data_IF_047502714901
#
_entry.id   IF_047502714901
#
_cell.length_a   1.000
_cell.length_b   1.000
_cell.length_c   1.000
_cell.angle_alpha   90.00
_cell.angle_beta   90.00
_cell.angle_gamma   90.00
#
_symmetry.space_group_name_H-M   'P 1'
#
loop_
_entity.id
_entity.type
_entity.pdbx_description
1 polymer ?
#
# COMPACT_ATOMS: atom_id res chain seq x y z
N UNK A 1 8.35 16.98 -20.38
CA UNK A 1 6.85 16.32 -20.18
C UNK A 1 6.74 15.32 -21.40
N UNK A 2 6.58 13.79 -20.93
CA UNK A 2 6.30 12.92 -22.42
C UNK A 2 4.79 13.44 -22.53
N UNK A 3 4.29 12.57 -23.51
CA UNK A 3 2.85 12.97 -23.90
C UNK A 3 2.00 12.03 -23.20
N UNK A 4 2.68 11.13 -22.84
CA UNK A 4 1.75 10.12 -21.69
C UNK A 4 1.98 10.93 -20.23
N UNK A 5 2.86 11.72 -19.49
CA UNK A 5 2.78 12.12 -18.32
C UNK A 5 2.04 13.57 -18.31
N UNK A 6 1.36 13.95 -19.82
CA UNK A 6 0.72 15.09 -19.95
C UNK A 6 -0.71 14.65 -19.44
N UNK A 7 -0.70 13.80 -20.66
CA UNK A 7 -1.98 12.52 -20.58
C UNK A 7 -2.65 12.38 -18.57
N UNK A 8 -1.27 11.75 -18.08
CA UNK A 8 -1.78 11.08 -16.76
C UNK A 8 -1.82 12.28 -15.56
N UNK A 9 -1.87 13.33 -16.17
CA UNK A 9 -1.70 14.98 -14.85
C UNK A 9 -2.95 15.27 -15.47
N UNK A 10 -3.34 15.52 -17.08
CA UNK A 10 -4.96 15.47 -17.43
C UNK A 10 -5.72 14.75 -16.66
N UNK A 11 -5.76 13.35 -16.23
CA UNK A 11 -6.49 12.48 -15.95
C UNK A 11 -6.65 12.77 -14.50
N UNK A 12 -5.54 13.05 -13.73
CA UNK A 12 -5.49 12.91 -12.61
C UNK A 12 -6.50 14.28 -12.59
N UNK A 13 -6.60 15.62 -12.74
CA UNK A 13 -6.64 16.50 -12.82
C UNK A 13 -8.28 16.71 -13.10
N UNK A 14 -8.36 15.90 -13.91
CA UNK A 14 -10.38 15.64 -14.31
C UNK A 14 -10.66 15.40 -12.99
N UNK A 15 -10.14 13.53 -12.70
CA UNK A 15 -10.90 13.33 -11.97
C UNK A 15 -10.74 14.26 -10.00
N UNK A 16 -9.84 15.10 -9.73
CA UNK A 16 -9.81 15.56 -9.17
C UNK A 16 -10.71 16.94 -9.01
N UNK A 17 -10.76 17.55 -10.13
CA UNK A 17 -11.66 18.84 -10.25
C UNK A 17 -12.95 18.75 -11.35
N UNK A 18 -13.20 18.27 -11.56
CA UNK A 18 -14.54 17.58 -12.40
C UNK A 18 -15.66 16.54 -11.79
N UNK A 19 -14.66 15.41 -11.62
CA UNK A 19 -15.28 14.22 -10.96
C UNK A 19 -15.87 14.52 -9.79
N UNK A 20 -14.89 14.77 -8.84
CA UNK A 20 -14.74 14.76 -7.29
C UNK A 20 -15.92 15.88 -6.80
N UNK A 21 -15.60 17.17 -7.53
CA UNK A 21 -16.86 17.81 -7.08
C UNK A 21 -18.34 17.81 -7.62
N UNK A 22 -18.64 16.82 -8.63
CA UNK A 22 -19.65 15.89 -8.98
C UNK A 22 -20.36 15.05 -7.92
N UNK A 23 -19.30 14.37 -7.63
CA UNK A 23 -20.15 13.16 -7.07
C UNK A 23 -20.87 13.57 -5.54
N UNK A 24 -22.18 13.16 -5.52
CA UNK A 24 -22.74 13.61 -4.74
C UNK A 24 -22.17 13.45 -2.96
N UNK A 25 -22.63 14.10 -1.91
CA UNK A 25 -21.76 14.36 -0.55
C UNK A 25 -22.85 13.67 0.15
N UNK A 26 -23.71 12.36 0.26
CA UNK A 26 -24.47 12.35 0.81
C UNK A 26 -24.15 10.71 0.64
N UNK A 27 -24.32 10.23 2.04
CA UNK A 27 -24.04 8.58 2.80
C UNK A 27 -25.05 7.91 1.94
N UNK A 28 -24.98 6.64 0.76
CA UNK A 28 -25.65 6.09 0.49
C UNK A 28 -26.16 4.66 1.46
N UNK A 29 -27.77 5.11 1.54
CA UNK A 29 -28.42 4.10 2.65
C UNK A 29 -28.30 2.50 2.48
N UNK A 30 -28.49 1.74 1.13
CA UNK A 30 -27.81 0.86 0.71
C UNK A 30 -26.27 0.12 0.60
N UNK A 31 -25.72 1.42 0.97
CA UNK A 31 -24.10 0.88 0.60
C UNK A 31 -23.69 1.24 2.27
N UNK A 32 -24.73 0.59 2.93
CA UNK A 32 -24.52 0.72 4.79
C UNK A 32 -24.12 2.13 4.90
N UNK A 33 -24.48 3.25 4.72
CA UNK A 33 -24.04 4.57 4.28
C UNK A 33 -22.45 5.25 4.09
N UNK A 34 -22.17 4.57 2.81
CA UNK A 34 -20.78 4.90 2.42
C UNK A 34 -21.38 6.16 1.93
N UNK A 35 -20.16 7.45 1.76
CA UNK A 35 -20.25 7.75 1.04
C UNK A 35 -19.57 8.10 -0.07
N UNK A 36 -19.80 8.47 -1.36
CA UNK A 36 -19.42 8.04 -2.40
C UNK A 36 -18.08 9.20 -2.71
N UNK A 37 -18.44 10.38 -2.48
CA UNK A 37 -17.31 11.57 -2.13
C UNK A 37 -16.12 11.07 -1.94
N UNK A 38 -16.17 10.64 -0.20
CA UNK A 38 -15.10 10.46 0.22
C UNK A 38 -13.96 8.83 -0.15
N UNK A 39 -15.28 8.58 -0.51
CA UNK A 39 -14.70 7.38 -1.68
C UNK A 39 -13.95 7.91 -3.21
N UNK A 40 -14.49 8.80 -3.38
CA UNK A 40 -13.43 9.30 -5.02
C UNK A 40 -12.41 10.33 -4.87
N UNK A 41 -12.57 11.39 -3.50
CA UNK A 41 -11.58 11.69 -2.90
C UNK A 41 -10.35 10.64 -2.30
N UNK A 42 -10.44 9.10 -1.93
CA UNK A 42 -9.75 8.51 -1.59
C UNK A 42 -9.07 7.93 -2.84
N UNK A 43 -9.67 8.08 -4.36
CA UNK A 43 -9.17 7.68 -5.75
C UNK A 43 -8.21 8.77 -6.14
N UNK A 44 -8.48 9.84 -5.81
CA UNK A 44 -7.69 11.02 -6.23
C UNK A 44 -6.38 11.47 -5.46
N UNK A 45 -6.70 11.29 -4.51
CA UNK A 45 -5.24 11.35 -3.54
C UNK A 45 -4.65 9.66 -3.71
N UNK A 46 -5.06 8.70 -4.01
CA UNK A 46 -4.19 8.07 -4.52
C UNK A 46 -3.31 8.09 -5.53
N UNK A 47 -4.14 8.40 -6.58
CA UNK A 47 -3.49 9.03 -7.88
C UNK A 47 -2.51 10.47 -7.97
N UNK A 48 -3.04 11.10 -7.10
CA UNK A 48 -2.02 12.09 -6.38
C UNK A 48 -0.69 11.48 -6.16
N UNK A 49 -0.71 10.39 -5.35
CA UNK A 49 0.70 9.81 -4.34
C UNK A 49 1.22 9.18 -5.88
N UNK A 50 0.92 8.33 -6.50
CA UNK A 50 1.56 7.73 -7.72
C UNK A 50 2.04 8.90 -8.75
N UNK A 51 1.60 9.95 -8.86
CA UNK A 51 2.49 10.60 -9.71
C UNK A 51 3.49 11.30 -8.87
N UNK A 52 2.72 11.72 -7.81
CA UNK A 52 4.69 11.98 -6.92
C UNK A 52 5.46 11.01 -6.96
N UNK A 53 4.98 9.72 -6.67
CA UNK A 53 6.02 8.83 -6.61
C UNK A 53 6.90 8.77 -7.97
N UNK A 54 6.47 8.42 -9.31
CA UNK A 54 6.92 8.68 -10.56
C UNK A 54 7.72 9.93 -10.79
N UNK A 55 7.59 10.54 -10.49
CA UNK A 55 8.32 11.61 -10.37
C UNK A 55 9.36 11.97 -9.33
N UNK A 56 9.33 11.76 -8.41
CA UNK A 56 10.53 11.68 -7.16
C UNK A 56 11.63 10.29 -7.87
N UNK A 57 11.00 9.19 -8.65
CA UNK A 57 11.57 8.05 -9.40
C UNK A 57 12.45 8.82 -10.79
N UNK A 58 11.97 10.20 -11.02
CA UNK A 58 12.78 10.29 -12.23
C UNK A 58 13.69 11.65 -11.96
N UNK A 59 13.57 11.72 -10.25
CA UNK A 59 14.69 12.52 -10.10
C UNK A 59 15.90 12.26 -9.20
N UNK A 60 15.77 10.94 -9.30
CA UNK A 60 16.85 10.70 -7.88
C UNK A 60 18.16 9.67 -8.50
N UNK A 61 18.33 9.74 -10.09
CA UNK A 61 19.43 9.25 -10.41
C UNK A 61 19.89 7.65 -10.23
N UNK A 62 20.63 7.55 -10.96
CA UNK A 62 21.41 6.40 -11.07
C UNK A 62 21.92 4.96 -9.65
N UNK A 63 22.19 5.86 -8.39
CA UNK A 63 23.03 5.08 -7.81
C UNK A 63 21.76 5.25 -6.40
N UNK A 64 20.88 5.31 -6.60
CA UNK A 64 19.73 5.37 -5.21
C UNK A 64 18.42 5.03 -6.27
N UNK A 65 18.74 4.51 -7.60
CA UNK A 65 17.53 4.28 -8.73
C UNK A 65 16.78 3.37 -8.25
N UNK A 66 17.42 2.15 -7.70
CA UNK A 66 16.71 0.72 -7.42
C UNK A 66 15.38 0.99 -6.71
N UNK A 67 16.15 1.38 -5.56
CA UNK A 67 15.85 1.79 -3.56
C UNK A 67 14.59 2.87 -4.02
N UNK A 68 15.23 4.26 -4.59
CA UNK A 68 14.02 5.32 -4.69
C UNK A 68 12.62 4.93 -5.77
N UNK A 69 13.33 3.60 -6.48
CA UNK A 69 12.24 3.68 -7.24
C UNK A 69 11.48 2.16 -6.92
N UNK A 70 12.01 1.68 -5.89
CA UNK A 70 10.28 1.18 -4.85
C UNK A 70 9.85 1.72 -4.46
N UNK A 71 10.41 2.49 -4.00
CA UNK A 71 9.56 3.89 -2.83
C UNK A 71 8.58 4.12 -3.91
N UNK A 72 8.67 4.71 -4.93
CA UNK A 72 7.87 5.08 -5.97
C UNK A 72 6.73 4.30 -6.67
N UNK A 73 6.94 3.30 -6.94
CA UNK A 73 6.67 2.31 -7.39
C UNK A 73 5.51 1.46 -6.38
N UNK A 74 6.08 2.11 -4.61
CA UNK A 74 5.25 1.32 -4.11
C UNK A 74 4.16 1.79 -4.35
N UNK A 75 3.97 2.44 -4.13
CA UNK A 75 2.53 3.67 -4.29
C UNK A 75 2.06 3.11 -5.25
N UNK A 76 2.43 2.55 -6.22
CA UNK A 76 1.65 1.95 -7.41
C UNK A 76 1.02 0.72 -6.55
N UNK A 77 1.75 0.31 -6.76
CA UNK A 77 1.61 -1.22 -6.26
C UNK A 77 2.86 -2.13 -5.72
N UNK A 78 3.03 -2.02 -4.14
CA UNK A 78 3.80 -2.39 -3.16
C UNK A 78 4.31 -3.99 -3.52
N UNK A 79 3.26 -4.95 -3.48
CA UNK A 79 2.93 -6.31 -4.26
C UNK A 79 3.89 -6.25 -5.18
N UNK A 80 3.46 -5.93 -6.68
CA UNK A 80 3.71 -5.98 -7.69
C UNK A 80 5.09 -5.62 -8.30
N UNK A 81 5.55 -4.15 -7.05
CA UNK A 81 7.09 -3.80 -6.67
C UNK A 81 7.89 -4.97 -6.71
N UNK A 82 7.62 -5.67 -5.50
CA UNK A 82 8.10 -7.07 -4.70
C UNK A 82 8.63 -7.72 -5.91
N UNK A 83 7.90 -7.85 -7.02
CA UNK A 83 7.67 -9.07 -7.40
C UNK A 83 8.68 -8.63 -9.14
N UNK A 84 8.23 -7.64 -9.35
CA UNK A 84 9.32 -6.78 -10.58
C UNK A 84 10.98 -6.53 -9.86
N UNK A 85 11.11 -6.36 -8.73
CA UNK A 85 12.46 -6.70 -8.04
C UNK A 85 13.00 -7.54 -8.23
N UNK A 86 12.14 -8.76 -7.27
CA UNK A 86 12.76 -9.68 -7.63
C UNK A 86 12.55 -10.97 -9.12
N UNK A 87 12.10 -10.33 -9.94
CA UNK A 87 12.32 -10.55 -11.45
C UNK A 87 13.61 -10.25 -11.69
N UNK A 88 14.16 -8.79 -11.51
CA UNK A 88 15.23 -8.49 -11.92
C UNK A 88 16.43 -9.19 -10.98
N UNK A 89 16.35 -9.10 -9.67
CA UNK A 89 17.21 -10.17 -8.75
C UNK A 89 17.61 -11.51 -9.55
N UNK A 90 16.97 -12.18 -10.21
CA UNK A 90 16.94 -13.27 -11.07
C UNK A 90 17.67 -13.10 -11.65
N UNK A 91 17.20 -12.28 -12.72
CA UNK A 91 18.32 -12.01 -13.71
C UNK A 91 19.21 -11.13 -13.78
N UNK A 92 19.24 -10.76 -12.99
CA UNK A 92 21.06 -10.31 -12.35
C UNK A 92 21.54 -10.14 -11.53
N UNK A 93 21.69 -10.94 -11.10
CA UNK A 93 21.96 -11.66 -9.22
C UNK A 93 23.30 -10.33 -8.58
N UNK A 94 24.07 -10.00 -9.67
CA UNK A 94 25.18 -8.26 -8.82
C UNK A 94 23.94 -7.22 -8.05
N UNK A 95 22.96 -7.50 -8.60
CA UNK A 95 22.00 -6.19 -7.85
C UNK A 95 21.34 -6.88 -7.08
N UNK A 96 21.05 -7.66 -6.66
CA UNK A 96 20.20 -8.51 -5.94
C UNK A 96 19.77 -7.87 -4.36
N UNK A 97 20.62 -7.27 -3.58
CA UNK A 97 20.27 -6.18 -2.34
C UNK A 97 19.98 -5.02 -2.59
N UNK A 98 20.09 -4.65 -3.84
CA UNK A 98 19.71 -3.36 -4.50
C UNK A 98 17.68 -3.62 -4.69
N UNK A 99 17.45 -4.67 -4.99
CA UNK A 99 16.15 -5.28 -5.47
C UNK A 99 15.86 -5.78 -3.97
N UNK A 100 16.50 -6.08 -2.80
CA UNK A 100 15.96 -5.81 -1.58
C UNK A 100 15.54 -4.74 -1.20
N UNK A 101 16.51 -3.73 -1.29
CA UNK A 101 16.13 -2.71 -0.43
C UNK A 101 15.00 -2.11 -1.60
N UNK A 102 14.66 -1.97 -2.51
CA UNK A 102 13.59 -1.54 -3.15
C UNK A 102 12.20 -1.77 -2.55
N UNK A 103 12.55 -3.17 -2.34
CA UNK A 103 11.43 -3.89 -2.07
C UNK A 103 11.15 -3.62 -1.01
N UNK A 104 11.77 -3.51 0.18
CA UNK A 104 11.45 -2.70 1.61
C UNK A 104 10.93 -1.49 1.74
N UNK A 105 11.91 -0.64 1.11
CA UNK A 105 10.95 0.48 1.11
C UNK A 105 9.74 0.76 0.06
N UNK A 106 9.41 0.18 -0.54
CA UNK A 106 7.80 0.34 -0.88
C UNK A 106 7.07 0.02 -0.18
N UNK A 107 7.17 -0.81 0.83
CA UNK A 107 6.28 -0.80 2.27
C UNK A 107 6.61 0.76 2.88
N UNK A 108 6.95 1.47 2.77
CA UNK A 108 7.16 3.14 3.31
C UNK A 108 5.54 3.49 2.59
N UNK A 109 5.69 2.97 0.98
CA UNK A 109 4.74 3.81 0.74
C UNK A 109 3.11 3.18 1.14
N UNK A 110 3.49 1.91 1.38
CA UNK A 110 1.90 1.48 2.20
C UNK A 110 1.72 2.17 3.67
N UNK A 111 2.39 2.04 4.24
CA UNK A 111 2.48 2.44 5.62
C UNK A 111 1.62 4.27 5.26
N UNK A 112 2.12 4.83 4.36
CA UNK A 112 1.69 6.07 4.15
C UNK A 112 0.16 6.02 3.82
N UNK A 113 0.22 5.21 2.92
CA UNK A 113 -0.91 5.11 2.40
C UNK A 113 -1.94 4.79 2.84
N UNK A 114 -1.89 3.78 4.17
CA UNK A 114 -2.95 3.65 5.09
C UNK A 114 -3.01 4.34 6.08
N UNK A 115 -1.80 5.23 6.56
CA UNK A 115 -2.15 6.26 7.35
C UNK A 115 -3.31 7.37 6.72
N UNK A 116 -3.20 8.15 5.50
CA UNK A 116 -4.00 8.92 4.65
C UNK A 116 -5.13 8.21 4.55
N UNK A 117 -5.39 7.13 3.94
CA UNK A 117 -7.15 6.58 4.36
C UNK A 117 -7.78 6.48 5.37
N UNK A 118 -6.93 6.12 6.66
CA UNK A 118 -7.24 6.35 8.24
C UNK A 118 -7.58 7.90 7.88
N UNK A 119 -6.67 8.77 7.99
CA UNK A 119 -7.27 9.88 8.27
C UNK A 119 -8.01 10.57 7.21
N UNK A 120 -8.50 10.18 6.58
CA UNK A 120 -9.64 10.48 5.41
C UNK A 120 -10.90 10.23 6.15
N UNK A 121 -10.77 8.47 6.67
CA UNK A 121 -12.40 8.27 6.98
C UNK A 121 -12.39 8.55 8.12
N UNK A 122 -11.56 8.44 8.88
CA UNK A 122 -11.74 8.32 10.75
C UNK A 122 -10.01 8.77 11.01
N UNK A 123 -10.47 10.24 11.69
CA UNK A 123 -9.09 10.92 12.04
C UNK A 123 -8.98 10.45 13.45
N UNK A 124 -9.63 9.52 14.36
CA UNK A 124 -9.19 9.32 15.81
C UNK A 124 -8.71 7.57 15.18
N UNK A 125 -9.20 6.74 14.64
CA UNK A 125 -8.33 5.82 14.29
C UNK A 125 -7.33 6.33 13.44
N UNK A 126 -7.16 7.01 12.88
CA UNK A 126 -5.70 7.21 12.44
C UNK A 126 -4.51 7.76 13.09
N UNK A 127 -5.00 8.40 14.58
CA UNK A 127 -4.17 8.84 15.88
C UNK A 127 -3.76 7.33 16.59
N UNK A 128 -4.69 6.88 16.56
CA UNK A 128 -4.35 5.46 17.12
C UNK A 128 -3.45 4.38 16.32
N UNK A 129 -2.69 4.22 14.69
CA UNK A 129 -2.70 4.05 13.98
C UNK A 129 -1.22 4.59 13.78
N UNK A 130 -1.16 5.75 13.97
CA UNK A 130 -0.12 6.78 13.78
C UNK A 130 1.55 6.23 14.24
N UNK A 131 1.50 5.36 15.60
CA UNK A 131 3.01 5.30 15.92
C UNK A 131 3.01 3.57 15.41
N UNK A 132 2.40 2.72 15.22
CA UNK A 132 1.77 1.39 14.70
C UNK A 132 2.42 1.61 13.09
N UNK A 133 2.07 2.48 12.13
CA UNK A 133 2.46 3.01 10.76
C UNK A 133 4.03 3.56 10.84
N UNK A 134 4.23 4.47 11.83
CA UNK A 134 5.07 4.86 11.91
C UNK A 134 6.43 3.90 11.55
N UNK A 135 6.32 2.67 12.85
CA UNK A 135 7.49 2.50 13.13
C UNK A 135 7.48 1.28 12.11
N UNK A 136 6.31 1.24 11.73
CA UNK A 136 6.83 -0.24 9.90
C UNK A 136 7.25 1.31 8.68
N UNK A 137 6.85 2.15 8.50
CA UNK A 137 7.97 3.44 7.88
C UNK A 137 8.77 3.34 8.02
N UNK A 138 9.51 3.41 9.44
CA UNK A 138 11.16 3.48 10.00
C UNK A 138 11.63 2.09 9.37
N UNK A 139 11.04 1.16 9.96
CA UNK A 139 11.91 -0.24 9.81
C UNK A 139 12.40 -0.30 8.49
N UNK A 140 11.19 -0.05 8.14
CA UNK A 140 11.13 -0.22 6.10
C UNK A 140 12.37 1.20 5.43
N UNK A 141 12.60 2.10 6.40
CA UNK A 141 13.49 2.79 5.57
C UNK A 141 14.81 2.40 6.01
N UNK A 142 14.85 2.02 7.60
CA UNK A 142 16.45 2.04 7.63
C UNK A 142 16.82 0.54 7.13
N UNK A 143 16.15 -0.54 7.32
CA UNK A 143 16.31 -1.75 6.15
C UNK A 143 16.84 -1.55 4.89
N UNK A 144 16.10 -0.50 3.91
CA UNK A 144 16.42 -0.01 2.79
C UNK A 144 17.93 0.35 2.70
N UNK A 145 17.84 1.69 3.48
CA UNK A 145 18.59 2.48 3.90
C UNK A 145 20.19 1.52 3.99
N UNK A 146 20.11 0.57 5.21
CA UNK A 146 21.22 -0.29 5.62
C UNK A 146 21.25 -1.61 4.33
N UNK A 147 20.79 -1.95 3.04
CA UNK A 147 20.80 -2.47 2.08
C UNK A 147 21.01 -2.06 0.75
N UNK A 148 20.79 -0.32 0.64
CA UNK A 148 21.79 0.72 -0.14
C UNK A 148 23.14 0.82 -0.10
N UNK A 149 23.33 1.03 1.25
CA UNK A 149 24.68 0.89 1.65
C UNK A 149 25.56 0.01 1.89
N UNK A 150 24.84 -1.51 1.42
CA UNK A 150 26.12 -2.80 1.54
C UNK A 150 25.71 -3.44 0.38
N UNK A 151 24.86 -2.54 -0.75
CA UNK A 151 25.26 -2.68 -2.33
C UNK A 151 26.10 -2.57 -2.91
N UNK A 152 26.29 -3.18 -3.83
CA UNK A 152 27.97 -2.63 -4.51
C UNK A 152 27.38 -1.94 -5.83
N UNK A 153 27.73 -0.63 -5.93
CA UNK A 153 28.00 0.40 -6.78
C UNK A 153 27.66 -0.18 -8.01
N UNK A 154 26.22 -0.19 -8.88
CA UNK A 154 26.60 -0.33 -10.01
C UNK A 154 25.83 0.78 -10.69
N UNK A 155 26.26 1.18 -11.82
CA UNK A 155 26.24 2.15 -12.69
C UNK A 155 25.69 1.41 -13.82
N UNK A 156 24.48 0.55 -13.79
CA UNK A 156 23.59 -0.12 -14.94
C UNK A 156 22.14 1.17 -15.17
N UNK A 157 22.11 1.27 -16.58
CA UNK A 157 20.97 2.22 -17.10
C UNK A 157 19.97 1.92 -16.45
N UNK A 158 19.00 2.62 -15.45
CA UNK A 158 17.96 2.01 -15.06
C UNK A 158 16.90 2.47 -16.40
N UNK A 159 16.23 0.67 -17.03
CA UNK A 159 15.33 0.92 -17.87
C UNK A 159 14.24 1.09 -16.97
N UNK A 160 13.54 2.99 -18.21
CA UNK A 160 13.00 3.38 -17.78
C UNK A 160 10.88 2.64 -18.10
N UNK A 161 10.18 2.79 -17.11
CA UNK A 161 9.38 2.39 -17.18
C UNK A 161 8.25 3.00 -17.16
N UNK A 162 6.91 3.07 -17.44
CA UNK A 162 5.61 3.72 -18.05
C UNK A 162 4.64 3.87 -16.47
N UNK A 163 4.62 5.55 -16.28
CA UNK A 163 4.09 5.91 -14.85
C UNK A 163 2.55 5.17 -14.46
N UNK A 164 2.24 4.97 -15.05
CA UNK A 164 0.81 4.03 -14.85
C UNK A 164 0.85 2.79 -15.31
N UNK A 165 -0.23 2.15 -16.00
CA UNK A 165 -0.66 0.86 -17.07
C UNK A 165 -2.24 1.29 -16.38
N UNK A 166 -2.88 1.69 -17.35
CA UNK A 166 -4.48 1.39 -17.06
C UNK A 166 -5.43 0.30 -17.09
N UNK A 167 -4.91 -0.94 -17.75
CA UNK A 167 -5.17 -1.97 -17.47
C UNK A 167 -5.00 -2.54 -16.24
N UNK A 168 -3.89 -2.50 -15.40
CA UNK A 168 -3.26 -2.60 -14.54
C UNK A 168 -4.64 -1.65 -13.26
N UNK A 169 -4.37 -0.36 -13.54
CA UNK A 169 -5.91 0.21 -12.55
C UNK A 169 -7.21 -0.01 -12.78
N UNK A 170 -7.64 -0.66 -13.75
CA UNK A 170 -9.03 -1.40 -14.43
C UNK A 170 -8.57 -2.96 -13.32
N UNK A 171 -7.83 -3.37 -14.12
CA UNK A 171 -7.64 -4.67 -12.74
C UNK A 171 -7.49 -4.55 -11.98
N UNK A 172 -7.32 -3.09 -11.10
CA UNK A 172 -7.10 -3.25 -9.98
C UNK A 172 -8.65 -2.30 -9.36
N UNK A 173 -9.31 -1.93 -9.67
CA UNK A 173 -10.54 -0.95 -9.71
C UNK A 173 -11.79 -2.32 -9.77
N UNK A 174 -11.65 -3.56 -10.65
CA UNK A 174 -12.21 -4.37 -10.50
C UNK A 174 -12.24 -5.68 -9.55
N UNK A 175 -10.83 -6.02 -9.30
CA UNK A 175 -10.77 -6.61 -8.04
C UNK A 175 -11.30 -5.66 -6.83
N UNK A 176 -10.73 -4.38 -6.56
CA UNK A 176 -11.40 -3.74 -5.45
C UNK A 176 -12.75 -3.67 -5.47
N UNK A 177 -13.78 -3.54 -6.46
CA UNK A 177 -15.54 -3.85 -6.55
C UNK A 177 -15.46 -5.18 -6.09
N UNK A 178 -15.20 -6.22 -6.27
CA UNK A 178 -15.23 -7.45 -6.78
C UNK A 178 -15.10 -7.85 -4.84
N UNK A 179 -13.85 -7.73 -4.49
CA UNK A 179 -13.61 -7.48 -2.68
C UNK A 179 -14.43 -7.51 -1.94
N UNK A 180 -14.94 -5.58 -2.25
CA UNK A 180 -15.97 -5.04 -1.47
C UNK A 180 -17.32 -5.95 -1.59
N UNK A 181 -17.67 -6.35 -2.67
CA UNK A 181 -18.79 -6.86 -2.75
C UNK A 181 -18.67 -8.10 -1.88
N UNK A 182 -17.34 -8.93 -2.02
CA UNK A 182 -17.62 -9.99 -1.15
C UNK A 182 -17.89 -10.05 0.37
N UNK A 183 -16.96 -9.08 0.64
CA UNK A 183 -16.97 -8.28 2.40
C UNK A 183 -18.35 -8.17 2.86
N UNK A 184 -18.87 -7.31 1.89
CA UNK A 184 -20.27 -7.43 2.17
C UNK A 184 -21.29 -8.11 2.10
N UNK A 185 -21.12 -8.87 1.03
CA UNK A 185 -22.05 -9.74 1.02
C UNK A 185 -21.79 -10.90 2.21
N UNK A 186 -20.51 -11.19 2.70
CA UNK A 186 -20.33 -12.13 3.86
C UNK A 186 -20.84 -11.62 5.61
N UNK A 187 -20.90 -9.84 5.21
CA UNK A 187 -21.32 -9.16 6.57
C UNK A 187 -22.81 -9.00 6.82
N UNK A 188 -23.41 -9.66 5.71
CA UNK A 188 -24.81 -9.90 5.88
C UNK A 188 -25.30 -10.94 6.19
N UNK A 189 -24.59 -11.99 6.82
CA UNK A 189 -24.73 -13.59 6.93
C UNK A 189 -23.54 -13.60 7.91
N UNK A 190 -22.78 -13.11 8.72
CA UNK A 190 -21.15 -13.39 9.57
C UNK A 190 -21.50 -12.23 10.31
N UNK A 191 -21.47 -12.35 11.01
CA UNK A 191 -21.82 -11.06 13.04
C UNK A 191 -19.79 -10.54 12.63
N UNK A 192 -19.73 -9.47 13.53
CA UNK A 192 -18.63 -8.39 13.51
C UNK A 192 -17.37 -9.34 13.80
N UNK A 193 -17.20 -10.46 14.71
CA UNK A 193 -16.13 -10.57 14.92
C UNK A 193 -15.23 -12.21 14.06
N UNK A 194 -16.44 -12.20 12.82
CA UNK A 194 -16.04 -12.77 11.69
C UNK A 194 -15.33 -11.72 10.52
N UNK A 195 -15.90 -10.76 10.78
CA UNK A 195 -15.60 -9.64 9.49
C UNK A 195 -14.22 -8.83 9.79
N UNK A 196 -13.84 -9.00 10.59
CA UNK A 196 -11.72 -9.23 10.75
C UNK A 196 -11.30 -9.97 10.37
N UNK A 197 -11.41 -11.62 10.22
CA UNK A 197 -10.87 -12.46 9.88
C UNK A 197 -11.28 -12.05 8.12
N UNK A 198 -12.85 -12.05 7.27
CA UNK A 198 -12.52 -11.58 6.22
C UNK A 198 -11.76 -10.65 5.51
N UNK A 199 -11.51 -9.21 6.67
CA UNK A 199 -10.93 -7.80 5.93
C UNK A 199 -9.39 -8.65 6.10
N UNK A 200 -8.74 -9.77 7.00
CA UNK A 200 -7.46 -9.94 6.93
C UNK A 200 -7.30 -10.97 5.77
N UNK A 201 -8.31 -11.64 5.19
CA UNK A 201 -8.58 -12.33 3.71
C UNK A 201 -8.46 -11.79 2.75
N UNK A 202 -9.54 -10.45 2.76
CA UNK A 202 -9.58 -9.09 1.83
C UNK A 202 -7.84 -8.82 1.44
N UNK A 203 -7.28 -8.40 2.90
CA UNK A 203 -6.00 -7.93 2.61
C UNK A 203 -4.86 -8.34 1.89
N UNK A 204 -5.28 -9.90 1.87
CA UNK A 204 -4.58 -10.43 0.59
C UNK A 204 -3.98 -9.98 -0.72
N UNK A 205 -5.92 -9.77 -1.19
CA UNK A 205 -5.65 -9.36 -2.52
C UNK A 205 -5.28 -7.58 -2.30
N UNK A 206 -5.88 -6.98 -1.59
CA UNK A 206 -6.21 -5.72 -1.98
C UNK A 206 -5.59 -4.94 -0.28
N UNK A 207 -4.40 -4.44 0.28
CA UNK A 207 -4.60 -3.98 1.91
C UNK A 207 -5.29 -2.51 1.60
N UNK A 208 -5.63 -1.62 0.99
CA UNK A 208 -5.91 -0.86 0.99
C UNK A 208 -7.76 -0.19 0.99
N UNK A 209 -7.87 -1.02 -0.09
CA UNK A 209 -9.57 -1.56 -0.06
C UNK A 209 -9.84 -1.72 1.31
N UNK A 210 -9.17 -3.10 2.03
CA UNK A 210 -9.73 -3.61 3.31
C UNK A 210 -9.62 -2.98 4.57
N UNK A 211 -9.12 -2.03 4.32
CA UNK A 211 -8.35 -0.24 5.25
C UNK A 211 -9.40 0.33 5.13
N UNK A 212 -9.84 0.69 3.98
CA UNK A 212 -10.83 1.98 3.89
C UNK A 212 -12.08 1.49 4.32
N UNK A 213 -12.53 -0.15 3.73
CA UNK A 213 -13.98 -0.53 4.47
C UNK A 213 -13.98 -0.58 5.61
N UNK A 214 -12.58 -0.87 6.74
CA UNK A 214 -12.50 -1.19 8.32
C UNK A 214 -12.69 0.81 8.76
N UNK A 215 -11.64 1.72 8.05
CA UNK A 215 -11.65 2.74 8.37
C UNK A 215 -13.68 3.12 8.50
N UNK A 216 -13.99 2.74 7.09
CA UNK A 216 -15.73 3.02 7.20
C UNK A 216 -16.48 2.61 7.70
N UNK A 217 -16.62 1.81 8.53
CA UNK A 217 -17.12 0.89 9.56
C UNK A 217 -16.84 1.37 10.88
N UNK A 218 -15.36 1.88 11.27
CA UNK A 218 -15.06 2.70 12.32
C UNK A 218 -15.91 3.63 12.70
N UNK A 219 -15.72 4.87 11.32
CA UNK A 219 -16.74 5.93 10.92
C UNK A 219 -18.18 6.13 11.36
N UNK A 220 -18.58 4.98 10.65
CA UNK A 220 -19.98 4.54 10.91
C UNK A 220 -20.37 4.07 12.51
N UNK A 221 -19.86 3.98 13.48
CA UNK A 221 -19.94 3.52 14.83
C UNK A 221 -20.30 1.93 14.79
N UNK A 222 -19.75 1.19 13.67
CA UNK A 222 -20.20 -0.12 13.91
C UNK A 222 -19.27 -1.08 14.11
N UNK A 223 -17.64 -0.57 14.21
CA UNK A 223 -16.46 -0.82 15.16
C UNK A 223 -15.89 0.17 16.13
N UNK A 224 -15.35 0.28 16.80
CA UNK A 224 -14.48 0.51 17.58
C UNK A 224 -13.09 0.82 17.25
N UNK A 225 -12.83 2.20 17.61
CA UNK A 225 -11.56 2.41 16.75
C UNK A 225 -10.44 1.32 17.56
N UNK A 226 -10.69 0.75 18.22
CA UNK A 226 -9.36 -0.35 18.86
C UNK A 226 -9.80 -1.90 17.92
N UNK A 227 -10.82 -2.03 17.45
CA UNK A 227 -11.40 -3.19 16.68
C UNK A 227 -10.35 -2.76 15.37
N UNK A 228 -10.80 -1.91 14.81
CA UNK A 228 -10.89 -0.86 13.07
C UNK A 228 -9.30 -1.46 12.99
N UNK A 229 -7.96 -0.77 14.24
CA UNK A 229 -6.54 -0.67 14.13
C UNK A 229 -6.32 -1.90 14.07
N UNK A 230 -6.73 -3.03 14.96
CA UNK A 230 -6.32 -4.20 14.96
C UNK A 230 -6.51 -4.81 13.95
N UNK A 231 -8.00 -4.71 13.47
CA UNK A 231 -8.22 -5.55 11.97
C UNK A 231 -7.54 -5.03 10.76
N UNK A 232 -6.58 -3.53 10.58
CA UNK A 232 -5.63 -2.90 9.90
C UNK A 232 -4.75 -3.90 9.80
N UNK A 233 -4.26 -3.98 11.08
CA UNK A 233 -2.74 -4.38 11.60
C UNK A 233 -2.82 -5.78 10.77
N UNK A 234 -3.94 -6.67 11.07
CA UNK A 234 -4.36 -8.02 10.43
C UNK A 234 -4.21 -7.61 8.96
N UNK A 235 -4.86 -6.77 7.99
CA UNK A 235 -4.88 -7.22 6.62
C UNK A 235 -3.40 -6.60 6.24
N UNK A 236 -2.07 -5.83 7.13
CA UNK A 236 -1.20 -5.15 6.74
C UNK A 236 0.27 -6.52 6.73
N UNK A 237 -0.66 -7.40 7.89
CA UNK A 237 0.05 -8.63 8.06
C UNK A 237 -0.07 -9.48 6.85
N UNK A 238 -1.36 -9.60 6.56
CA UNK A 238 -1.62 -10.73 5.12
C UNK A 238 -1.15 -9.98 3.84
N UNK A 239 -1.08 -8.79 3.41
CA UNK A 239 -0.47 -8.40 2.75
C UNK A 239 0.82 -8.07 2.58
N UNK A 240 1.76 -8.12 3.78
CA UNK A 240 2.80 -8.57 3.78
C UNK A 240 3.29 -10.20 3.48
N UNK A 241 2.48 -11.23 3.66
CA UNK A 241 2.32 -12.60 3.22
C UNK A 241 2.29 -12.28 1.64
N UNK A 242 1.79 -11.72 0.57
CA UNK A 242 0.90 -11.67 -0.12
C UNK A 242 2.87 -11.23 -1.17
N UNK A 243 3.38 -10.07 -0.36
CA UNK A 243 4.64 -9.68 -1.20
C UNK A 243 5.90 -10.52 -0.67
N UNK A 244 5.45 -11.53 0.47
CA UNK A 244 6.63 -12.53 0.50
C UNK A 244 6.48 -14.02 -0.32
N UNK A 245 5.02 -13.89 -0.89
CA UNK A 245 4.73 -14.95 -2.12
C UNK A 245 5.31 -14.31 -3.08
N UNK A 246 4.88 -13.03 -3.07
CA UNK A 246 5.56 -12.12 -4.80
C UNK A 246 7.07 -12.22 -4.71
N UNK A 247 7.65 -12.82 -3.82
CA UNK A 247 9.39 -12.45 -3.85
C UNK A 247 9.40 -13.70 -3.92
N UNK A 248 9.20 -14.93 -3.19
CA UNK A 248 9.34 -16.22 -3.48
C UNK A 248 9.35 -16.79 -5.06
N UNK A 249 8.06 -16.36 -5.81
CA UNK A 249 7.84 -16.66 -6.81
C UNK A 249 8.63 -16.05 -8.19
N UNK A 250 8.85 -14.44 -7.99
CA UNK A 250 9.61 -14.22 -8.86
C UNK A 250 11.06 -13.62 -8.70
N UNK A 251 11.86 -14.44 -7.43
CA UNK A 251 13.17 -14.06 -7.38
C UNK A 251 13.83 -15.02 -7.04
N UNK A 252 15.31 -15.03 -7.14
CA UNK A 252 15.86 -15.98 -6.10
C UNK A 252 15.59 -16.11 -4.73
N UNK A 253 16.67 -17.65 -4.58
CA UNK A 253 16.55 -17.88 -2.91
C UNK A 253 16.99 -16.78 -1.80
N UNK A 254 18.02 -16.50 -2.78
CA UNK A 254 18.37 -15.27 -1.61
C UNK A 254 17.87 -14.07 -1.21
N UNK A 255 16.92 -13.72 -2.74
CA UNK A 255 16.30 -12.17 -2.65
C UNK A 255 15.19 -12.56 -1.87
N UNK A 256 14.34 -13.86 -1.60
CA UNK A 256 13.11 -14.53 -1.45
C UNK A 256 13.49 -14.46 0.49
N UNK A 257 14.57 -15.29 0.64
CA UNK A 257 15.02 -15.10 2.34
C UNK A 257 14.92 -13.88 2.92
N UNK A 258 16.30 -13.01 2.39
CA UNK A 258 16.08 -11.83 2.95
C UNK A 258 15.39 -11.12 2.98
N UNK A 259 14.52 -10.92 1.66
CA UNK A 259 13.16 -10.01 1.58
C UNK A 259 12.20 -10.34 2.31
N UNK A 260 11.78 -11.62 2.72
CA UNK A 260 10.94 -11.85 3.65
C UNK A 260 11.30 -11.85 4.94
N UNK A 261 12.64 -11.79 5.66
CA UNK A 261 13.02 -11.48 6.74
C UNK A 261 12.71 -10.27 7.18
N UNK A 262 12.92 -8.94 6.28
CA UNK A 262 12.99 -7.87 6.39
C UNK A 262 11.69 -7.33 6.75
N UNK A 263 10.80 -7.95 5.34
CA UNK A 263 8.93 -7.67 5.33
C UNK A 263 8.72 -8.28 6.58
N UNK A 264 8.82 -9.27 7.06
CA UNK A 264 8.64 -9.81 8.67
C UNK A 264 9.15 -8.91 9.90
N UNK A 265 10.14 -8.10 9.95
CA UNK A 265 10.54 -7.18 10.21
C UNK A 265 9.95 -5.87 10.45
N UNK A 266 9.45 -5.60 9.45
CA UNK A 266 8.35 -4.49 9.29
C UNK A 266 7.14 -4.41 9.89
N UNK A 267 6.93 -5.69 9.55
CA UNK A 267 5.26 -5.93 10.26
C UNK A 267 5.15 -6.00 12.05
N UNK A 268 6.35 -6.80 11.94
CA UNK A 268 6.65 -7.14 13.53
C UNK A 268 6.84 -5.66 14.17
N UNK A 269 7.82 -4.52 13.42
CA UNK A 269 7.49 -3.28 14.15
C UNK A 269 6.82 -2.58 14.20
N UNK A 270 5.20 -2.76 13.19
CA UNK A 270 4.22 -2.08 13.68
C UNK A 270 3.39 -3.11 14.73
N UNK A 271 3.19 -4.05 14.79
CA UNK A 271 2.70 -4.84 15.70
C UNK A 271 3.32 -4.36 17.44
N UNK A 272 4.82 -4.74 17.48
CA UNK A 272 5.45 -4.08 18.64
C UNK A 272 5.22 -3.06 19.23
N UNK A 273 5.03 -1.87 18.13
CA UNK A 273 4.27 -0.29 18.68
C UNK A 273 3.35 -0.57 19.01
N UNK A 274 1.91 -1.13 18.68
CA UNK A 274 0.81 -1.21 18.91
C UNK A 274 0.28 -2.36 20.46
N UNK A 275 1.42 -3.43 20.55
CA UNK A 275 1.15 -3.90 21.85
C UNK A 275 1.49 -2.60 22.61
N UNK A 276 2.87 -2.49 22.33
CA UNK A 276 3.57 -1.18 23.29
C UNK A 276 2.55 -0.04 24.05
N UNK A 277 1.56 0.80 22.79
CA UNK A 277 0.91 0.89 23.59
C UNK A 277 -0.06 1.54 24.48
N UNK A 278 -0.37 -0.33 24.33
CA UNK A 278 -1.62 -0.69 25.28
C UNK A 278 -1.40 -1.51 26.02
N UNK A 279 0.33 -1.58 26.66
CA UNK A 279 0.71 -1.82 28.25
C UNK A 279 0.79 -0.30 28.61
N UNK A 280 0.95 0.55 27.88
CA UNK A 280 1.08 1.77 28.32
C UNK A 280 -0.40 2.85 28.26
N UNK A 281 -1.39 1.78 28.33
CA UNK A 281 -2.73 2.69 28.43
C UNK A 281 -3.51 2.19 29.57
#
# INVERSE_FOLDING_TARGET
LSEQELRDALLLAGAALIVLPLVPDRAVPWLEGFNPRRLWALVVLLMALQAVGYVALRLAGARLGLALSGLASGFVSSTATVAALGSRARHTPAVWLACVSGAWLSCVATAVQLALICAALQPSLARQLALPLAASALAALLLGAAAVRRAPAHGGPVRQGRAFSLRQSLGFALLLTAVSLGVAWVQQHVGSTQAGLLAALAGFADAHAASASLAGLAAAGRLTDGQAAWAILAVLSTNTVSKMVAAAVSGHARYAGVGAAGLALITAAAWAAWLGQRALA
#
